data_IF_218697153882
#
_entry.id   IF_218697153882
#
_cell.length_a   1.000
_cell.length_b   1.000
_cell.length_c   1.000
_cell.angle_alpha   90.00
_cell.angle_beta   90.00
_cell.angle_gamma   90.00
#
_symmetry.space_group_name_H-M   'P 1'
#
loop_
_entity.id
_entity.type
_entity.pdbx_description
1 polymer ?
#
# COMPACT_ATOMS: atom_id res chain seq x y z
N UNK A 1 10.51 23.61 -7.85
CA UNK A 1 10.44 21.97 -8.98
C UNK A 1 9.36 22.24 -9.77
N UNK A 2 9.13 21.96 -11.12
CA UNK A 2 7.91 21.95 -11.91
C UNK A 2 7.53 20.29 -12.18
N UNK A 3 6.18 19.98 -11.48
CA UNK A 3 5.84 18.62 -11.92
C UNK A 3 5.15 18.74 -13.04
N UNK A 4 5.19 18.90 -13.76
CA UNK A 4 4.86 19.15 -15.20
C UNK A 4 5.86 18.14 -16.33
N UNK A 5 5.58 16.32 -16.60
CA UNK A 5 5.94 15.39 -17.13
C UNK A 5 7.30 16.45 -18.35
N UNK A 6 6.57 17.25 -18.96
CA UNK A 6 6.71 17.60 -20.40
C UNK A 6 7.83 18.68 -20.13
N UNK A 7 8.31 19.12 -18.71
CA UNK A 7 9.30 19.76 -18.80
C UNK A 7 10.59 19.30 -18.07
N UNK A 8 10.53 17.58 -18.29
CA UNK A 8 11.80 17.31 -17.69
C UNK A 8 12.42 16.17 -19.08
N UNK A 9 13.63 16.45 -18.63
CA UNK A 9 14.24 15.94 -19.71
C UNK A 9 14.11 14.40 -20.21
N UNK A 10 14.28 14.08 -21.53
CA UNK A 10 13.78 12.56 -21.76
C UNK A 10 14.48 11.65 -21.16
N UNK A 11 15.98 11.77 -20.28
CA UNK A 11 16.30 10.79 -19.66
C UNK A 11 15.37 10.49 -17.91
N UNK A 12 15.29 11.29 -17.09
CA UNK A 12 14.72 11.79 -16.27
C UNK A 12 12.84 11.02 -16.39
N UNK A 13 12.38 11.17 -17.39
CA UNK A 13 10.79 10.60 -17.81
C UNK A 13 11.02 9.31 -18.36
N UNK A 14 12.16 8.60 -18.91
CA UNK A 14 12.53 7.33 -18.84
C UNK A 14 13.02 6.42 -17.77
N UNK A 15 13.56 7.09 -16.55
CA UNK A 15 13.54 6.85 -15.41
C UNK A 15 12.57 6.39 -14.52
N UNK A 16 11.41 7.69 -14.84
CA UNK A 16 10.29 7.65 -14.13
C UNK A 16 9.16 6.65 -14.60
N UNK A 17 9.63 6.48 -15.80
CA UNK A 17 8.83 5.22 -16.73
C UNK A 17 9.12 4.29 -16.15
N UNK A 18 10.50 3.50 -15.74
CA UNK A 18 11.26 2.69 -15.61
C UNK A 18 10.59 2.01 -14.40
N UNK A 19 10.47 2.97 -13.08
CA UNK A 19 10.22 3.06 -11.92
C UNK A 19 8.48 2.71 -11.96
N UNK A 20 8.45 3.07 -12.46
CA UNK A 20 6.46 2.41 -12.67
C UNK A 20 6.16 1.38 -13.08
N UNK A 21 7.14 0.90 -14.16
CA UNK A 21 6.45 -0.55 -14.50
C UNK A 21 7.28 -1.43 -13.59
N UNK A 22 8.45 -0.79 -12.75
CA UNK A 22 8.85 -1.63 -11.39
C UNK A 22 7.97 -2.34 -10.66
N UNK A 23 7.37 -1.00 -10.09
CA UNK A 23 6.23 -1.15 -8.97
C UNK A 23 4.83 -1.65 -9.63
N UNK A 24 4.58 -1.64 -10.87
CA UNK A 24 3.42 -2.23 -11.18
C UNK A 24 3.62 -3.55 -11.43
N UNK A 25 4.44 -4.25 -11.99
CA UNK A 25 5.27 -5.50 -11.42
C UNK A 25 4.94 -5.91 -10.14
N UNK A 26 6.05 -5.34 -9.38
CA UNK A 26 5.66 -5.80 -7.58
C UNK A 26 4.08 -5.46 -7.57
N UNK A 27 3.54 -4.49 -7.79
CA UNK A 27 2.09 -4.71 -7.25
C UNK A 27 0.99 -5.79 -7.84
N UNK A 28 1.58 -5.89 -9.21
CA UNK A 28 0.71 -7.18 -9.60
C UNK A 28 1.07 -8.66 -9.23
N UNK A 29 2.17 -8.91 -8.77
CA UNK A 29 2.63 -10.46 -8.28
C UNK A 29 2.24 -10.30 -6.90
N UNK A 30 2.02 -9.46 -6.25
CA UNK A 30 2.10 -9.37 -4.94
C UNK A 30 0.37 -8.89 -4.31
N UNK A 31 -0.17 -8.47 -5.06
CA UNK A 31 -1.76 -8.37 -4.65
C UNK A 31 -2.59 -9.31 -4.35
N UNK A 32 -2.52 -10.21 -4.54
CA UNK A 32 -3.16 -11.23 -3.97
C UNK A 32 -2.73 -11.76 -2.17
N UNK A 33 -1.04 -12.01 -1.84
CA UNK A 33 -0.81 -11.76 -0.91
C UNK A 33 -1.14 -10.75 -0.01
N UNK A 34 -1.16 -9.21 -0.80
CA UNK A 34 -1.44 -8.05 0.07
C UNK A 34 -2.91 -7.94 0.39
N UNK A 35 -3.97 -8.63 -0.02
CA UNK A 35 -5.23 -8.63 0.57
C UNK A 35 -5.48 -9.25 1.43
N UNK A 36 -4.83 -11.19 1.50
CA UNK A 36 -4.94 -11.55 2.52
C UNK A 36 -4.29 -10.95 3.59
N UNK A 37 -2.75 -10.03 3.64
CA UNK A 37 -2.79 -9.38 5.28
C UNK A 37 -3.16 -8.80 5.53
N UNK A 38 -3.83 -7.85 4.63
CA UNK A 38 -4.86 -6.85 4.83
C UNK A 38 -6.12 -7.46 5.65
N UNK A 39 -6.62 -8.51 5.30
CA UNK A 39 -7.65 -9.30 5.75
C UNK A 39 -7.22 -9.53 7.90
N UNK A 40 -6.07 -10.50 7.63
CA UNK A 40 -5.36 -10.37 8.48
C UNK A 40 -5.40 -9.57 9.97
N UNK A 41 -4.75 -8.42 9.04
CA UNK A 41 -4.59 -7.02 9.85
C UNK A 41 -6.00 -6.44 10.60
N UNK A 42 -6.96 -6.32 9.53
CA UNK A 42 -8.67 -6.02 9.89
C UNK A 42 -9.62 -7.13 10.84
N UNK A 43 -9.17 -8.71 10.73
CA UNK A 43 -9.62 -9.28 11.90
C UNK A 43 -9.28 -9.21 13.35
N UNK A 44 -7.87 -8.92 13.47
CA UNK A 44 -7.46 -8.38 14.94
C UNK A 44 -7.70 -7.24 15.48
N UNK A 45 -8.99 -6.35 14.61
CA UNK A 45 -9.58 -5.16 15.17
C UNK A 45 -10.58 -5.80 16.01
N UNK A 46 -11.67 -6.48 16.45
CA UNK A 46 -12.50 -6.62 17.66
C UNK A 46 -11.38 -6.87 18.88
N UNK A 47 -10.24 -8.00 18.44
CA UNK A 47 -9.56 -8.21 19.97
C UNK A 47 -8.44 -7.08 20.40
N UNK A 48 -8.29 -6.05 19.50
CA UNK A 48 -7.14 -5.52 20.26
C UNK A 48 -7.93 -3.85 20.59
N UNK A 49 -8.90 -3.83 19.63
CA UNK A 49 -9.63 -2.23 20.30
C UNK A 49 -9.27 -1.08 20.09
N UNK A 50 -9.45 -0.21 20.71
CA UNK A 50 -8.73 1.25 20.58
C UNK A 50 -6.81 0.83 20.45
N UNK A 51 -6.15 0.30 20.63
CA UNK A 51 -4.79 -0.46 20.28
C UNK A 51 -4.76 -0.68 18.65
N UNK A 52 -6.16 -1.16 18.31
CA UNK A 52 -5.74 -2.17 16.81
C UNK A 52 -4.77 -0.78 15.75
N UNK A 53 -5.10 0.67 15.67
CA UNK A 53 -4.28 1.31 14.85
C UNK A 53 -2.78 1.41 15.22
N UNK A 54 -2.35 1.56 16.33
CA UNK A 54 -1.06 1.50 16.79
C UNK A 54 -0.39 0.00 15.80
N UNK A 55 -1.16 -0.62 16.64
CA UNK A 55 -0.57 -2.24 16.11
C UNK A 55 -0.16 -2.34 15.13
N UNK A 56 -0.95 -1.76 13.80
CA UNK A 56 -0.79 -2.26 12.63
C UNK A 56 0.10 -1.33 11.99
N UNK A 57 0.32 -0.10 12.43
CA UNK A 57 1.59 0.42 12.05
C UNK A 57 2.85 -0.52 12.65
N UNK A 58 2.82 -0.75 13.99
CA UNK A 58 3.82 -1.74 14.05
C UNK A 58 4.37 -2.78 13.34
N UNK A 59 2.95 -3.55 12.41
CA UNK A 59 3.23 -4.17 11.85
C UNK A 59 3.48 -4.12 10.51
N UNK A 60 2.69 -3.37 10.21
CA UNK A 60 3.54 -2.38 8.76
C UNK A 60 5.30 -2.01 8.93
N UNK A 61 5.16 -1.10 9.68
CA UNK A 61 6.51 -0.68 9.66
C UNK A 61 7.58 -1.88 10.23
N UNK A 62 7.47 -3.13 10.27
CA UNK A 62 7.92 -4.54 10.57
C UNK A 62 8.15 -5.48 9.40
N UNK A 63 7.41 -4.46 8.05
CA UNK A 63 7.14 -5.55 6.93
C UNK A 63 7.89 -5.35 5.95
N UNK A 64 8.45 -6.21 5.21
CA UNK A 64 9.37 -6.04 4.02
C UNK A 64 9.12 -6.15 2.82
N UNK A 65 9.11 -6.04 1.60
CA UNK A 65 10.34 -4.46 1.41
C UNK A 65 9.20 -3.44 1.83
N UNK A 66 9.68 -2.16 1.91
CA UNK A 66 8.66 -0.93 2.10
C UNK A 66 7.77 -0.57 1.15
N UNK A 67 7.98 -1.05 -0.25
CA UNK A 67 6.77 -1.21 -1.21
C UNK A 67 5.53 -2.04 -1.13
N UNK A 68 6.53 -3.17 -0.78
CA UNK A 68 4.85 -3.84 0.19
C UNK A 68 3.89 -3.81 1.09
N UNK A 69 4.60 -3.27 1.80
CA UNK A 69 3.53 -2.42 3.34
C UNK A 69 3.37 -1.53 2.70
N UNK A 70 3.62 -1.14 1.91
CA UNK A 70 2.90 0.38 1.30
C UNK A 70 1.43 -0.08 0.93
N UNK A 71 1.98 -1.37 0.00
CA UNK A 71 0.52 -1.89 -0.55
C UNK A 71 -0.50 -2.37 0.13
N UNK A 72 -0.01 -3.05 1.13
CA UNK A 72 -0.97 -3.82 2.06
C UNK A 72 -1.53 -2.59 3.11
N UNK A 73 -0.80 -1.80 3.51
CA UNK A 73 -1.51 -0.40 3.72
C UNK A 73 -2.45 0.05 2.99
N UNK A 74 -2.52 0.27 1.78
CA UNK A 74 -3.52 0.50 0.88
C UNK A 74 -4.56 -0.56 0.76
N UNK A 75 -4.75 -1.83 1.48
CA UNK A 75 -5.53 -2.61 0.80
C UNK A 75 -6.22 -2.66 1.79
N UNK A 76 -5.63 -2.28 3.27
CA UNK A 76 -6.28 -2.10 4.70
C UNK A 76 -7.40 -0.72 4.26
N UNK A 77 -7.04 0.20 4.05
CA UNK A 77 -7.48 1.44 3.95
C UNK A 77 -8.63 1.11 3.18
N UNK A 78 -8.35 0.47 1.84
CA UNK A 78 -9.77 0.55 0.68
C UNK A 78 -10.82 -0.60 1.53
N UNK A 79 -10.81 -1.48 2.41
CA UNK A 79 -11.60 -2.40 2.71
C UNK A 79 -11.91 -1.90 4.33
N UNK A 80 -11.44 -0.93 4.85
CA UNK A 80 -12.07 0.00 5.77
C UNK A 80 -13.21 0.95 5.28
N UNK A 81 -12.75 1.30 4.61
CA UNK A 81 -13.35 2.31 4.08
C UNK A 81 -14.83 1.90 3.31
N UNK A 82 -14.65 0.38 2.04
CA UNK A 82 -16.16 0.02 1.72
C UNK A 82 -16.97 -0.70 3.28
N UNK A 83 -16.09 -1.34 4.18
CA UNK A 83 -16.89 -1.77 5.04
C UNK A 83 -17.57 -0.35 6.02
N UNK A 84 -16.84 1.17 5.87
CA UNK A 84 -17.59 2.22 6.56
C UNK A 84 -18.79 2.73 6.07
N UNK A 85 -18.45 2.35 4.19
CA UNK A 85 -19.63 2.91 3.10
C UNK A 85 -20.83 2.36 3.15
N UNK A 86 -20.63 0.63 3.52
CA UNK A 86 -22.10 -0.19 3.89
C UNK A 86 -22.74 -0.30 5.22
N UNK A 87 -22.21 0.93 6.42
CA UNK A 87 -23.14 1.25 7.03
C UNK A 87 -23.66 2.68 7.37
#
# INVERSE_FOLDING_TARGET
>A
MSFNLANKSFQERAQIEAEKARLFEMWQSNLGKAKGEAARLISEKSRRKGKWAEWVRAELDAMSPPDYANLVRSEVNKMMAAASANR
#
